data_IF_830245383410
#
_entry.id   IF_830245383410
#
_cell.length_a   1.000
_cell.length_b   1.000
_cell.length_c   1.000
_cell.angle_alpha   90.00
_cell.angle_beta   90.00
_cell.angle_gamma   90.00
#
_symmetry.space_group_name_H-M   'P 1'
#
loop_
_entity.id
_entity.type
_entity.pdbx_description
1 polymer ?
#
# COMPACT_ATOMS: atom_id res chain seq x y z
N UNK A 1 17.62 4.11 -6.92
CA UNK A 1 18.16 3.74 -5.54
C UNK A 1 16.93 4.12 -4.36
N UNK A 2 15.64 3.69 -4.13
CA UNK A 2 15.08 3.70 -3.14
C UNK A 2 15.54 4.37 -1.84
N UNK A 3 15.33 5.45 -1.20
CA UNK A 3 15.53 5.81 0.34
C UNK A 3 14.70 5.29 1.13
N UNK A 4 15.71 4.26 1.90
CA UNK A 4 14.96 3.75 3.17
C UNK A 4 15.23 4.79 3.91
N UNK A 5 14.25 5.17 5.29
CA UNK A 5 14.09 6.57 5.99
C UNK A 5 14.92 6.45 6.93
N UNK A 6 15.49 7.61 7.44
CA UNK A 6 16.75 7.80 8.07
C UNK A 6 16.61 7.52 10.18
N UNK A 7 15.18 7.02 10.04
CA UNK A 7 14.68 6.50 11.66
C UNK A 7 14.95 5.75 12.37
N UNK A 8 15.64 4.19 11.18
CA UNK A 8 15.15 3.06 12.15
C UNK A 8 17.10 2.61 12.23
N UNK A 9 18.54 3.96 11.93
CA UNK A 9 19.99 3.83 12.06
C UNK A 9 20.08 3.30 12.87
N UNK A 10 19.45 3.74 14.28
CA UNK A 10 20.21 3.93 15.54
C UNK A 10 19.67 2.59 16.27
N UNK A 11 19.11 1.57 16.01
CA UNK A 11 18.62 0.61 17.21
C UNK A 11 19.73 -0.14 17.06
N UNK A 12 19.93 -0.88 18.17
CA UNK A 12 20.95 -2.18 17.82
C UNK A 12 19.72 -3.36 16.83
N UNK A 13 20.45 -3.86 15.84
CA UNK A 13 19.27 -5.17 15.62
C UNK A 13 19.21 -6.08 16.32
N UNK A 14 18.42 -7.02 16.45
CA UNK A 14 18.21 -8.41 17.34
C UNK A 14 19.18 -9.09 17.13
N UNK A 15 19.89 -9.45 15.74
CA UNK A 15 20.85 -9.66 15.63
C UNK A 15 22.06 -9.48 16.31
N UNK A 16 22.70 -8.16 16.43
CA UNK A 16 23.55 -7.66 17.00
C UNK A 16 23.24 -7.67 18.21
N UNK A 17 22.58 -8.08 18.76
CA UNK A 17 22.12 -8.67 20.57
C UNK A 17 22.35 -9.83 20.79
N UNK A 18 22.20 -10.81 19.36
CA UNK A 18 22.80 -12.59 19.09
C UNK A 18 23.77 -12.06 19.35
N UNK A 19 24.59 -11.42 18.67
CA UNK A 19 26.13 -11.54 18.41
C UNK A 19 27.06 -10.93 19.92
N UNK A 20 26.42 -10.10 20.25
CA UNK A 20 27.11 -9.54 22.10
C UNK A 20 26.52 -10.71 22.82
N UNK A 21 25.25 -11.91 23.01
CA UNK A 21 25.08 -12.75 23.68
C UNK A 21 25.95 -13.76 23.77
N UNK A 22 26.55 -13.86 22.67
CA UNK A 22 27.33 -15.02 21.96
C UNK A 22 28.89 -14.70 22.29
N UNK A 23 29.40 -13.52 22.09
CA UNK A 23 30.78 -13.15 22.37
C UNK A 23 31.04 -12.94 24.03
N UNK A 24 29.93 -12.68 24.72
CA UNK A 24 29.82 -12.48 26.01
C UNK A 24 29.64 -13.70 26.79
N UNK A 25 29.41 -14.94 26.15
CA UNK A 25 28.96 -16.39 26.21
C UNK A 25 30.53 -16.69 26.62
N UNK A 26 31.26 -16.26 25.05
CA UNK A 26 32.73 -17.15 25.02
C UNK A 26 33.65 -16.02 25.61
N UNK A 27 33.43 -14.96 26.44
CA UNK A 27 34.12 -14.20 26.98
C UNK A 27 34.18 -15.19 28.88
N UNK A 28 32.80 -15.29 29.03
CA UNK A 28 32.76 -15.75 30.09
C UNK A 28 33.06 -17.78 30.25
N UNK A 29 33.21 -17.96 29.07
CA UNK A 29 33.80 -19.59 29.20
C UNK A 29 35.30 -19.94 29.83
N UNK A 30 35.72 -20.67 30.83
CA UNK A 30 36.99 -20.77 30.70
C UNK A 30 37.88 -22.01 29.66
N UNK A 31 38.75 -21.82 29.38
CA UNK A 31 39.93 -22.29 29.79
C UNK A 31 40.84 -21.36 30.97
N UNK A 32 41.37 -20.51 30.39
CA UNK A 32 42.02 -19.18 31.42
C UNK A 32 41.20 -17.82 31.57
N UNK A 33 41.24 -17.63 32.82
CA UNK A 33 41.07 -15.68 32.77
C UNK A 33 42.57 -14.96 32.50
N UNK A 34 42.33 -14.96 30.98
CA UNK A 34 43.39 -13.69 30.70
C UNK A 34 43.09 -12.40 30.03
N UNK A 35 43.49 -11.82 30.78
CA UNK A 35 43.00 -9.80 30.41
C UNK A 35 42.73 -9.92 28.71
N UNK A 36 43.83 -10.24 28.06
CA UNK A 36 44.65 -10.08 26.47
C UNK A 36 43.13 -11.03 25.95
N UNK A 37 42.73 -11.79 26.26
CA UNK A 37 41.48 -12.74 25.85
C UNK A 37 40.51 -12.00 25.77
N UNK A 38 40.15 -10.96 26.76
CA UNK A 38 39.02 -10.20 27.17
C UNK A 38 38.88 -8.95 26.49
N UNK A 39 39.63 -8.26 26.10
CA UNK A 39 40.08 -7.30 25.51
C UNK A 39 40.20 -7.47 24.32
N UNK A 40 40.48 -8.81 23.56
CA UNK A 40 40.47 -8.84 22.00
C UNK A 40 38.88 -9.44 21.36
N UNK A 41 38.17 -10.18 22.56
CA UNK A 41 37.25 -10.45 22.42
C UNK A 41 35.99 -9.21 22.30
N UNK A 42 36.09 -8.25 23.11
CA UNK A 42 35.09 -6.94 23.33
C UNK A 42 35.58 -5.95 22.19
N UNK A 43 37.00 -5.65 21.41
CA UNK A 43 37.17 -5.52 20.27
C UNK A 43 36.54 -5.99 19.13
N UNK A 44 36.36 -7.18 19.06
CA UNK A 44 35.43 -7.67 18.38
C UNK A 44 34.51 -7.55 18.02
N UNK A 45 33.87 -7.55 19.60
CA UNK A 45 32.28 -7.55 19.48
C UNK A 45 31.80 -6.17 18.99
N UNK A 46 32.52 -5.08 19.60
CA UNK A 46 32.55 -3.55 19.39
C UNK A 46 32.57 -3.47 17.84
N UNK A 47 33.26 -3.75 16.97
CA UNK A 47 33.90 -4.05 15.86
C UNK A 47 32.41 -4.91 15.05
N UNK A 48 31.83 -5.82 15.51
CA UNK A 48 30.81 -6.57 14.73
C UNK A 48 29.65 -5.44 14.73
N UNK A 49 29.70 -4.76 15.84
CA UNK A 49 28.26 -3.98 15.96
C UNK A 49 28.74 -2.43 15.15
N UNK A 50 29.25 -1.92 14.87
CA UNK A 50 29.57 -0.64 13.84
C UNK A 50 29.73 -1.05 12.63
N UNK A 51 30.00 -2.69 11.82
CA UNK A 51 30.84 -3.17 10.79
C UNK A 51 30.24 -2.35 9.87
N UNK A 52 28.78 -2.33 9.90
CA UNK A 52 27.63 -1.77 8.87
C UNK A 52 27.94 -0.35 8.92
N UNK A 53 28.13 0.51 9.57
CA UNK A 53 28.58 1.68 9.88
C UNK A 53 29.77 2.09 8.67
N UNK A 54 30.64 1.74 9.52
CA UNK A 54 32.25 1.71 8.92
C UNK A 54 32.09 1.10 7.24
N UNK A 55 31.49 -0.02 6.84
CA UNK A 55 31.46 0.11 5.39
C UNK A 55 30.70 1.18 4.73
N UNK A 56 29.67 1.36 5.35
CA UNK A 56 28.72 2.82 4.73
C UNK A 56 30.09 3.68 4.88
N UNK A 57 31.03 4.08 5.67
CA UNK A 57 31.58 4.91 5.40
C UNK A 57 33.31 5.40 4.24
N UNK A 58 33.20 3.86 4.05
CA UNK A 58 34.12 3.97 2.96
C UNK A 58 33.73 2.86 1.85
N UNK A 59 32.69 3.16 1.18
CA UNK A 59 32.29 2.42 0.33
C UNK A 59 32.89 1.38 -0.63
N UNK A 60 34.05 1.61 -1.42
CA UNK A 60 34.89 1.25 -1.77
C UNK A 60 35.51 0.24 -1.41
N UNK A 61 36.01 0.48 -0.22
CA UNK A 61 37.51 -0.71 0.20
C UNK A 61 36.80 -1.28 1.48
N UNK A 62 35.90 -0.46 2.48
CA UNK A 62 35.39 -0.73 3.72
C UNK A 62 34.82 -2.05 3.60
N UNK A 63 34.09 -3.08 2.50
CA UNK A 63 33.97 -4.67 2.79
C UNK A 63 35.23 -5.71 2.88
N UNK A 64 36.56 -5.06 2.40
CA UNK A 64 37.57 -5.75 2.37
C UNK A 64 38.08 -5.69 3.62
N UNK A 65 38.15 -3.71 3.99
CA UNK A 65 38.60 -3.90 5.47
C UNK A 65 38.08 -4.55 6.52
N UNK A 66 36.81 -4.29 6.33
CA UNK A 66 36.13 -5.06 7.28
C UNK A 66 36.53 -6.78 7.43
N UNK A 67 37.05 -7.49 6.96
CA UNK A 67 37.34 -8.83 6.52
C UNK A 67 38.57 -8.75 6.76
N UNK A 68 39.36 -8.21 6.29
CA UNK A 68 40.91 -8.23 6.79
C UNK A 68 40.82 -7.41 8.54
N UNK A 69 40.15 -6.79 9.07
CA UNK A 69 40.31 -6.68 10.47
C UNK A 69 39.89 -7.66 11.31
N UNK A 70 38.89 -8.19 10.73
CA UNK A 70 38.25 -9.15 11.23
C UNK A 70 39.29 -10.46 11.40
N UNK A 71 39.81 -11.18 10.81
CA UNK A 71 40.94 -12.11 10.59
C UNK A 71 41.90 -11.73 11.32
N UNK A 72 43.09 -10.59 11.40
CA UNK A 72 43.29 -10.38 12.55
C UNK A 72 43.27 -9.79 13.85
N UNK A 73 41.66 -9.73 14.20
CA UNK A 73 41.32 -9.74 15.69
C UNK A 73 41.14 -11.25 15.93
N UNK A 74 40.69 -12.11 15.20
CA UNK A 74 40.53 -13.61 15.18
C UNK A 74 41.70 -14.03 15.55
N UNK A 75 43.10 -13.82 15.06
CA UNK A 75 44.00 -14.20 15.18
C UNK A 75 44.69 -13.81 16.03
N UNK A 76 44.64 -12.61 16.66
CA UNK A 76 44.90 -12.57 17.95
C UNK A 76 44.09 -12.75 19.35
N UNK A 77 43.03 -12.91 19.04
CA UNK A 77 42.28 -13.97 19.74
C UNK A 77 43.16 -15.42 20.04
N UNK A 78 43.09 -15.71 18.85
CA UNK A 78 43.75 -17.53 18.88
C UNK A 78 44.96 -17.23 19.47
N UNK A 79 45.86 -16.44 19.04
CA UNK A 79 47.04 -16.50 19.47
C UNK A 79 47.06 -16.30 21.04
N UNK A 80 46.24 -15.53 21.70
CA UNK A 80 46.41 -15.65 23.02
C UNK A 80 45.65 -16.54 23.91
N UNK A 81 44.95 -17.97 22.80
CA UNK A 81 44.75 -18.53 23.59
C UNK A 81 44.73 -20.05 23.41
N UNK A 82 46.10 -19.98 23.16
CA UNK A 82 47.06 -21.63 22.68
C UNK A 82 47.05 -21.80 21.38
N UNK A 83 46.85 -20.90 20.31
CA UNK A 83 47.39 -20.75 19.14
C UNK A 83 46.12 -22.15 18.17
N UNK A 84 47.03 -22.98 17.70
CA UNK A 84 46.06 -23.92 16.84
C UNK A 84 45.33 -24.68 18.01
N UNK A 85 45.82 -24.90 18.88
CA UNK A 85 44.73 -25.83 19.98
C UNK A 85 43.84 -25.26 20.58
N UNK A 86 43.81 -23.91 20.19
CA UNK A 86 42.29 -22.84 21.01
C UNK A 86 41.52 -23.36 20.72
N UNK A 87 40.28 -23.37 21.45
CA UNK A 87 38.80 -23.79 21.33
C UNK A 87 38.03 -22.40 20.40
N UNK A 88 38.55 -21.46 20.72
CA UNK A 88 38.26 -20.26 19.78
C UNK A 88 38.38 -20.15 18.50
N UNK A 89 38.74 -20.68 17.45
CA UNK A 89 39.32 -21.31 16.30
C UNK A 89 37.65 -20.88 15.57
N UNK A 90 36.67 -21.16 16.01
CA UNK A 90 35.24 -20.35 15.71
C UNK A 90 35.08 -19.12 15.39
N UNK A 91 35.79 -18.17 15.64
CA UNK A 91 36.00 -16.98 15.68
C UNK A 91 36.08 -16.45 14.07
N UNK A 92 36.77 -17.24 13.55
CA UNK A 92 37.08 -17.45 12.26
C UNK A 92 36.06 -17.33 11.48
N UNK A 93 34.97 -18.05 11.73
CA UNK A 93 33.69 -17.98 11.15
C UNK A 93 32.86 -16.45 10.48
N UNK A 94 33.60 -15.29 11.55
CA UNK A 94 33.07 -13.80 11.40
C UNK A 94 33.83 -13.14 9.62
N UNK A 95 34.74 -13.27 10.09
CA UNK A 95 35.56 -13.17 8.55
C UNK A 95 34.81 -14.01 7.19
N UNK A 96 34.85 -15.11 7.54
CA UNK A 96 33.98 -15.88 6.78
C UNK A 96 32.21 -15.24 6.10
N UNK A 97 32.04 -15.25 7.08
CA UNK A 97 30.41 -14.58 7.04
C UNK A 97 30.56 -13.30 6.10
N UNK A 98 31.76 -12.43 6.90
CA UNK A 98 31.10 -11.02 6.38
C UNK A 98 32.15 -11.19 5.02
N UNK A 99 32.73 -12.13 4.42
CA UNK A 99 33.45 -12.15 3.58
C UNK A 99 31.83 -12.68 2.25
N UNK A 100 31.26 -14.08 2.92
CA UNK A 100 29.77 -14.22 1.97
C UNK A 100 28.32 -12.96 2.05
N UNK A 101 28.40 -12.35 2.82
CA UNK A 101 27.69 -11.09 2.85
C UNK A 101 27.78 -9.73 2.21
N UNK A 102 29.23 -9.88 1.54
CA UNK A 102 29.61 -8.53 1.06
C UNK A 102 30.07 -8.65 0.01
N UNK A 103 30.70 -10.05 -0.90
CA UNK A 103 31.09 -9.92 -1.90
C UNK A 103 30.68 -11.25 -2.62
N UNK A 104 30.83 -11.59 -4.10
CA UNK A 104 30.57 -12.87 -5.12
C UNK A 104 30.56 -13.78 -4.11
N UNK A 105 30.81 -14.90 -5.31
CA UNK A 105 30.79 -16.41 -4.67
C UNK A 105 32.36 -16.59 -5.02
N UNK A 106 33.02 -16.34 -6.13
CA UNK A 106 34.27 -16.32 -6.18
C UNK A 106 35.75 -15.48 -5.54
N UNK A 107 35.41 -14.16 -4.96
CA UNK A 107 35.83 -13.38 -4.12
C UNK A 107 34.92 -13.88 -2.31
N UNK A 108 34.03 -14.20 -1.76
CA UNK A 108 34.11 -15.28 -0.67
C UNK A 108 35.10 -16.23 -0.35
N UNK A 109 35.03 -17.28 -1.57
CA UNK A 109 35.86 -18.25 -1.13
C UNK A 109 37.39 -17.75 -1.56
N UNK A 110 37.81 -16.72 -2.35
CA UNK A 110 39.20 -16.26 -1.83
C UNK A 110 39.12 -15.83 -0.60
N UNK A 111 38.40 -14.67 -0.03
CA UNK A 111 38.85 -14.46 1.46
C UNK A 111 38.60 -15.91 2.52
N UNK A 112 37.79 -16.61 2.17
CA UNK A 112 37.49 -17.80 2.66
C UNK A 112 39.28 -18.75 3.00
N UNK A 113 39.28 -18.60 1.50
CA UNK A 113 41.07 -19.02 1.41
C UNK A 113 42.35 -18.28 2.58
N UNK A 114 42.12 -16.81 2.27
CA UNK A 114 42.89 -15.98 2.83
C UNK A 114 42.91 -16.27 4.27
N UNK A 115 41.32 -16.96 4.65
CA UNK A 115 41.27 -16.95 6.55
C UNK A 115 42.09 -18.20 6.97
N UNK A 116 41.19 -19.31 5.98
CA UNK A 116 41.77 -20.49 6.24
C UNK A 116 43.86 -20.31 6.09
N UNK A 117 44.07 -19.87 5.37
CA UNK A 117 45.59 -19.37 5.51
C UNK A 117 45.97 -19.00 6.75
N UNK A 118 45.26 -17.78 7.26
CA UNK A 118 45.48 -16.97 8.57
C UNK A 118 45.47 -17.93 9.80
N UNK A 119 44.25 -18.98 10.01
CA UNK A 119 44.21 -19.80 10.68
C UNK A 119 45.34 -20.79 10.76
N UNK A 120 45.83 -21.61 9.53
CA UNK A 120 46.60 -22.21 9.28
C UNK A 120 48.11 -22.08 9.56
N UNK A 121 48.24 -20.52 9.73
CA UNK A 121 49.76 -19.55 9.73
C UNK A 121 50.13 -20.57 10.96
N UNK A 122 49.21 -20.69 11.93
CA UNK A 122 49.39 -21.02 13.29
C UNK A 122 50.24 -22.83 13.35
N UNK A 123 49.62 -23.59 12.58
CA UNK A 123 50.65 -24.53 12.46
C UNK A 123 51.82 -25.14 12.73
N UNK A 124 52.51 -23.51 11.73
CA UNK A 124 54.11 -23.78 11.84
C UNK A 124 54.90 -23.40 12.82
N UNK A 125 54.75 -22.55 13.57
CA UNK A 125 55.10 -22.89 15.01
C UNK A 125 54.86 -23.76 16.04
N UNK A 126 53.64 -24.64 15.95
CA UNK A 126 53.26 -25.25 16.81
C UNK A 126 54.32 -26.44 16.22
N UNK A 127 54.64 -27.52 14.86
CA UNK A 127 54.86 -28.40 14.08
C UNK A 127 56.83 -28.13 14.86
N UNK A 128 57.35 -27.21 15.11
CA UNK A 128 58.27 -26.69 15.50
C UNK A 128 58.61 -27.35 16.74
N UNK A 129 57.52 -27.97 17.88
CA UNK A 129 57.58 -28.25 19.19
C UNK A 129 56.98 -29.18 19.24
N UNK A 130 55.71 -30.15 18.74
CA UNK A 130 54.98 -30.68 18.61
C UNK A 130 55.10 -31.60 16.99
N UNK A 131 54.53 -32.68 17.06
CA UNK A 131 54.35 -33.90 15.64
C UNK A 131 52.97 -33.84 15.64
N UNK A 132 52.62 -33.64 14.58
CA UNK A 132 50.68 -33.62 13.52
C UNK A 132 51.14 -35.11 13.99
N UNK A 133 49.78 -35.35 14.85
CA UNK A 133 48.93 -36.39 14.88
C UNK A 133 47.86 -37.15 14.02
N UNK A 134 47.45 -38.29 13.69
CA UNK A 134 46.57 -38.30 12.46
C UNK A 134 45.39 -37.65 12.91
N UNK A 135 45.05 -37.59 13.61
CA UNK A 135 43.79 -37.13 14.74
C UNK A 135 43.53 -35.78 14.18
N UNK A 136 44.51 -34.62 14.94
CA UNK A 136 44.76 -33.56 14.39
C UNK A 136 44.57 -32.72 13.45
N UNK A 137 45.27 -33.87 12.24
CA UNK A 137 45.45 -33.16 11.10
C UNK A 137 43.61 -33.47 10.62
N UNK A 138 43.40 -34.60 10.80
CA UNK A 138 41.84 -35.15 10.71
C UNK A 138 41.03 -33.62 10.78
N UNK A 139 40.62 -33.27 12.09
CA UNK A 139 40.14 -31.90 13.03
C UNK A 139 40.50 -30.88 12.70
N UNK A 140 41.86 -30.35 11.78
CA UNK A 140 42.45 -29.52 11.14
C UNK A 140 41.74 -29.45 9.81
N UNK A 141 41.58 -30.32 8.90
CA UNK A 141 40.58 -30.43 7.66
C UNK A 141 39.75 -30.39 7.76
N UNK A 142 38.81 -30.97 9.17
CA UNK A 142 37.16 -30.75 9.23
C UNK A 142 36.98 -29.27 9.34
N UNK A 143 37.63 -28.91 10.41
CA UNK A 143 37.36 -27.06 10.81
C UNK A 143 37.52 -26.56 9.38
N UNK A 144 38.70 -26.77 8.62
CA UNK A 144 38.86 -25.94 7.32
C UNK A 144 37.96 -26.48 6.24
N UNK A 145 37.27 -27.46 6.18
CA UNK A 145 35.88 -27.59 5.03
C UNK A 145 34.74 -27.10 5.35
N UNK A 146 34.67 -26.96 6.73
CA UNK A 146 33.61 -25.87 7.61
C UNK A 146 33.32 -24.52 7.56
N UNK A 147 34.58 -23.95 7.44
CA UNK A 147 34.94 -22.68 6.90
C UNK A 147 34.44 -22.22 5.16
N UNK A 148 34.41 -23.24 4.47
CA UNK A 148 34.51 -23.60 2.68
C UNK A 148 32.79 -23.62 3.11
N UNK A 149 32.32 -24.52 3.44
CA UNK A 149 30.46 -24.61 3.60
C UNK A 149 29.94 -23.81 4.11
N UNK A 150 30.20 -23.33 5.04
CA UNK A 150 29.86 -22.07 5.83
C UNK A 150 29.68 -20.82 4.88
N UNK A 151 31.09 -20.58 4.21
CA UNK A 151 30.80 -19.93 3.28
C UNK A 151 30.04 -19.94 1.65
N UNK A 152 30.02 -21.09 1.34
CA UNK A 152 28.76 -21.19 0.05
C UNK A 152 27.83 -21.25 0.67
N UNK A 153 27.35 -21.58 1.79
CA UNK A 153 25.80 -22.09 2.17
C UNK A 153 25.22 -20.62 2.79
N UNK A 154 25.70 -19.97 3.46
CA UNK A 154 25.85 -18.36 3.56
C UNK A 154 25.65 -17.54 1.82
N UNK A 155 26.26 -17.61 1.39
CA UNK A 155 26.73 -16.13 -0.10
C UNK A 155 25.65 -17.04 -0.71
N UNK A 156 25.27 -18.26 -0.62
CA UNK A 156 24.29 -18.55 -1.51
C UNK A 156 22.69 -18.26 -0.76
N UNK A 157 22.65 -18.29 0.20
CA UNK A 157 21.34 -17.69 0.91
C UNK A 157 21.74 -15.83 0.85
N UNK A 158 22.61 -15.24 0.89
CA UNK A 158 22.33 -13.90 0.78
C UNK A 158 22.04 -13.90 -0.60
N UNK A 159 22.70 -14.13 -1.55
CA UNK A 159 22.68 -14.35 -3.09
C UNK A 159 20.74 -14.39 -3.23
N UNK A 160 20.22 -15.35 -2.73
CA UNK A 160 18.81 -15.99 -3.30
C UNK A 160 17.88 -14.43 -2.52
N UNK A 161 18.17 -14.34 -0.98
CA UNK A 161 17.42 -13.28 -0.60
C UNK A 161 17.22 -12.19 -0.98
N UNK A 162 18.61 -11.31 -1.64
CA UNK A 162 18.71 -10.65 -2.78
C UNK A 162 17.62 -11.05 -4.08
N UNK A 163 17.80 -11.84 -4.41
CA UNK A 163 16.85 -11.92 -5.68
C UNK A 163 15.49 -12.10 -5.15
N UNK A 164 14.98 -13.01 -4.53
CA UNK A 164 14.12 -12.24 -3.90
C UNK A 164 13.40 -11.39 -3.56
N UNK A 165 14.20 -10.24 -3.08
CA UNK A 165 13.96 -9.24 -2.88
C UNK A 165 13.35 -7.95 -3.82
N UNK A 166 14.52 -8.41 -4.64
CA UNK A 166 14.16 -7.81 -6.06
C UNK A 166 12.82 -7.94 -6.91
N UNK A 167 12.80 -9.38 -7.12
CA UNK A 167 11.35 -9.66 -7.78
C UNK A 167 10.37 -9.41 -6.92
N UNK A 168 10.59 -9.42 -5.33
CA UNK A 168 9.05 -8.76 -4.77
C UNK A 168 8.64 -7.18 -4.99
N UNK A 169 10.36 -6.31 -4.84
CA UNK A 169 9.80 -4.88 -5.35
C UNK A 169 8.89 -4.79 -6.82
N UNK A 170 9.96 -5.81 -7.71
CA UNK A 170 9.28 -5.43 -9.54
C UNK A 170 7.83 -5.99 -9.38
N UNK A 171 7.35 -7.64 -9.07
CA UNK A 171 6.23 -7.62 -8.94
C UNK A 171 5.28 -6.20 -8.38
N UNK A 172 5.44 -5.80 -6.95
CA UNK A 172 4.71 -4.62 -6.00
C UNK A 172 4.62 -3.66 -7.29
N UNK A 173 5.71 -3.24 -7.95
CA UNK A 173 5.18 -2.03 -8.82
C UNK A 173 4.73 -2.32 -10.05
N UNK A 174 4.61 -3.40 -10.69
CA UNK A 174 3.64 -3.74 -11.30
C UNK A 174 2.19 -3.89 -11.64
N UNK A 175 2.25 -4.33 -9.84
CA UNK A 175 0.82 -4.73 -9.61
C UNK A 175 0.25 -3.39 -9.31
N UNK A 176 1.04 -2.15 -8.95
CA UNK A 176 0.23 -0.43 -8.98
C UNK A 176 0.01 -0.49 -10.23
N UNK A 177 0.96 -0.28 -11.08
CA UNK A 177 0.45 -0.27 -12.44
C UNK A 177 -0.61 -0.83 -13.15
N UNK A 178 -0.50 -1.90 -13.15
CA UNK A 178 -2.28 -2.68 -13.51
C UNK A 178 -3.32 -2.42 -12.86
N UNK A 179 -2.93 -1.73 -11.63
CA UNK A 179 -4.27 -1.23 -10.87
C UNK A 179 -4.88 0.01 -11.02
N UNK A 180 -3.30 1.27 -11.61
CA UNK A 180 -4.05 2.20 -12.15
C UNK A 180 -4.49 2.07 -13.70
N UNK A 181 -4.15 1.06 -14.31
CA UNK A 181 -4.35 1.32 -15.72
C UNK A 181 -5.78 0.98 -15.94
N UNK A 182 -6.30 -0.68 -14.78
CA UNK A 182 -7.51 -0.99 -14.89
C UNK A 182 -9.09 0.24 -14.21
N UNK A 183 -7.83 0.92 -13.09
CA UNK A 183 -8.48 2.09 -12.74
C UNK A 183 -9.34 2.89 -13.59
N UNK A 184 -8.44 3.52 -14.73
CA UNK A 184 -8.29 4.49 -15.69
C UNK A 184 -9.32 3.20 -16.87
N UNK A 185 -9.05 2.05 -17.04
CA UNK A 185 -10.32 1.33 -18.04
C UNK A 185 -11.80 1.50 -17.38
N UNK A 186 -11.69 1.08 -16.30
CA UNK A 186 -13.27 1.19 -15.68
C UNK A 186 -13.89 2.87 -15.52
N UNK A 187 -13.03 3.77 -15.78
CA UNK A 187 -13.57 5.26 -15.67
C UNK A 187 -14.04 5.38 -16.97
N UNK A 188 -13.13 5.23 -18.17
CA UNK A 188 -13.35 4.97 -19.66
C UNK A 188 -14.51 4.10 -19.62
N UNK A 189 -15.27 2.88 -19.74
CA UNK A 189 -16.52 2.22 -19.71
C UNK A 189 -17.31 2.76 -19.41
N UNK A 190 -17.17 3.10 -18.02
CA UNK A 190 -18.29 4.05 -16.99
C UNK A 190 -18.87 5.36 -18.18
N UNK A 191 -17.51 6.19 -18.67
CA UNK A 191 -17.92 7.08 -19.67
C UNK A 191 -18.51 6.70 -20.84
N UNK A 192 -18.11 5.54 -21.23
CA UNK A 192 -18.81 5.24 -22.38
C UNK A 192 -20.07 4.79 -22.29
N UNK A 193 -20.76 3.99 -21.20
CA UNK A 193 -21.94 3.14 -21.18
C UNK A 193 -22.85 4.05 -20.47
N UNK A 194 -22.44 5.38 -20.20
CA UNK A 194 -22.85 7.13 -20.25
C UNK A 194 -23.10 7.63 -21.57
N UNK A 195 -21.90 7.76 -22.33
CA UNK A 195 -22.82 8.02 -23.77
C UNK A 195 -23.56 7.35 -24.33
N UNK A 196 -23.49 6.03 -24.64
CA UNK A 196 -24.58 5.18 -25.08
C UNK A 196 -26.08 5.10 -24.44
N UNK A 197 -26.03 5.15 -23.22
CA UNK A 197 -27.44 5.88 -22.77
C UNK A 197 -28.12 6.78 -22.81
N UNK A 198 -27.21 8.15 -23.12
CA UNK A 198 -27.31 9.35 -23.72
C UNK A 198 -27.98 9.55 -24.93
N UNK A 199 -27.45 8.67 -26.06
CA UNK A 199 -27.60 8.25 -27.34
C UNK A 199 -29.67 7.63 -27.51
N UNK A 200 -29.41 6.47 -26.59
CA UNK A 200 -31.28 5.92 -26.37
C UNK A 200 -31.49 7.42 -25.77
N UNK A 201 -31.85 7.84 -24.91
CA UNK A 201 -32.59 8.64 -24.35
C UNK A 201 -32.57 9.91 -25.33
N UNK A 202 -31.47 10.31 -26.22
CA UNK A 202 -31.83 11.23 -26.72
C UNK A 202 -33.04 10.92 -28.19
N UNK A 203 -32.92 9.95 -28.52
CA UNK A 203 -34.07 9.50 -29.00
C UNK A 203 -35.03 9.16 -28.78
N UNK A 204 -35.70 8.93 -27.30
CA UNK A 204 -36.95 9.05 -26.63
C UNK A 204 -36.81 10.79 -26.50
N UNK A 205 -36.24 11.71 -26.35
CA UNK A 205 -36.14 12.81 -25.81
C UNK A 205 -36.55 13.91 -26.94
N UNK A 206 -35.94 13.26 -28.17
CA UNK A 206 -36.72 13.53 -29.38
C UNK A 206 -38.55 14.00 -29.87
N UNK A 207 -38.92 12.45 -29.35
CA UNK A 207 -39.92 12.19 -29.51
C UNK A 207 -41.32 12.59 -28.37
N UNK A 208 -40.58 12.48 -27.31
CA UNK A 208 -41.50 13.28 -26.61
C UNK A 208 -40.96 14.79 -26.47
N UNK A 209 -40.05 15.26 -26.72
CA UNK A 209 -39.94 16.93 -26.89
C UNK A 209 -41.38 17.07 -28.43
N UNK A 210 -41.32 16.27 -29.62
CA UNK A 210 -42.14 16.55 -30.44
C UNK A 210 -43.69 16.68 -30.00
N UNK A 211 -44.30 16.09 -29.12
CA UNK A 211 -45.48 16.66 -28.03
C UNK A 211 -45.85 17.86 -27.96
N UNK A 212 -45.27 17.95 -26.97
CA UNK A 212 -44.96 19.40 -25.88
C UNK A 212 -45.35 20.45 -27.18
N UNK A 213 -44.38 20.40 -28.33
CA UNK A 213 -44.02 21.26 -29.37
C UNK A 213 -45.15 21.53 -30.27
N UNK A 214 -46.05 20.69 -30.48
CA UNK A 214 -46.85 19.98 -31.08
C UNK A 214 -48.43 20.87 -30.59
N UNK A 215 -48.54 20.02 -29.30
CA UNK A 215 -49.25 21.04 -28.45
C UNK A 215 -49.57 22.32 -28.33
N UNK A 216 -48.34 23.22 -27.92
CA UNK A 216 -47.77 24.65 -27.96
C UNK A 216 -48.19 24.87 -29.66
N UNK A 217 -47.29 24.57 -30.79
CA UNK A 217 -48.06 25.08 -31.94
C UNK A 217 -49.59 25.21 -31.92
N UNK A 218 -50.07 23.99 -31.99
CA UNK A 218 -51.83 24.09 -31.75
C UNK A 218 -52.67 25.17 -31.12
N UNK A 219 -52.09 25.18 -29.99
CA UNK A 219 -52.47 26.07 -28.81
C UNK A 219 -51.88 27.92 -29.18
N UNK A 220 -50.89 27.75 -29.75
CA UNK A 220 -51.16 29.32 -30.13
C UNK A 220 -51.57 29.76 -31.66
N UNK A 221 -51.80 28.46 -32.65
CA UNK A 221 -52.68 29.06 -33.99
C UNK A 221 -54.00 29.20 -33.19
N UNK A 222 -54.80 28.98 -32.24
CA UNK A 222 -56.02 28.53 -32.17
C UNK A 222 -56.30 29.76 -31.36
N UNK A 223 -54.88 30.57 -30.35
CA UNK A 223 -54.70 31.39 -29.70
C UNK A 223 -54.96 33.08 -30.61
N UNK A 224 -53.96 32.49 -31.88
CA UNK A 224 -54.05 33.98 -32.94
C UNK A 224 -55.31 34.58 -33.76
N UNK A 225 -55.18 33.27 -33.62
CA UNK A 225 -57.04 33.39 -34.30
C UNK A 225 -58.05 33.41 -33.84
N UNK A 226 -58.21 33.61 -32.30
CA UNK A 226 -59.53 34.38 -31.52
C UNK A 226 -58.86 35.05 -31.01
N UNK A 227 -57.49 35.49 -30.69
CA UNK A 227 -57.10 37.38 -29.97
C UNK A 227 -57.74 38.01 -31.07
N UNK A 228 -58.76 37.87 -32.28
CA UNK A 228 -59.35 38.72 -33.27
C UNK A 228 -61.18 38.86 -32.49
N UNK A 229 -61.76 38.10 -31.42
CA UNK A 229 -62.89 37.97 -31.23
C UNK A 229 -63.14 38.11 -29.28
N UNK A 230 -62.34 37.69 -28.59
CA UNK A 230 -62.42 38.60 -27.41
C UNK A 230 -63.17 37.08 -26.35
N UNK A 231 -62.77 36.28 -26.16
CA UNK A 231 -63.50 35.51 -25.28
C UNK A 231 -62.72 34.22 -24.63
N UNK A 232 -63.23 33.88 -23.44
CA UNK A 232 -62.46 33.71 -22.15
C UNK A 232 -61.63 32.19 -22.29
N UNK A 233 -61.80 31.20 -23.59
CA UNK A 233 -60.69 30.24 -24.47
C UNK A 233 -59.36 30.97 -24.24
N UNK A 234 -59.05 32.26 -24.27
CA UNK A 234 -57.83 32.45 -24.49
C UNK A 234 -57.00 32.00 -23.01
N UNK A 235 -57.52 32.35 -21.81
CA UNK A 235 -56.70 31.92 -21.08
C UNK A 235 -56.61 30.50 -20.64
N UNK A 236 -57.31 29.68 -21.13
CA UNK A 236 -57.23 28.09 -21.26
C UNK A 236 -55.84 27.53 -22.23
N UNK A 237 -55.96 28.32 -23.45
CA UNK A 237 -54.83 28.05 -24.29
C UNK A 237 -53.40 28.88 -23.50
N UNK A 238 -53.71 30.07 -23.10
CA UNK A 238 -52.16 30.12 -23.17
C UNK A 238 -51.07 29.09 -21.14
N UNK A 239 -52.56 29.07 -20.82
CA UNK A 239 -52.08 28.05 -19.50
C UNK A 239 -51.66 26.30 -20.02
N UNK A 240 -52.00 25.97 -21.53
CA UNK A 240 -51.70 24.59 -22.03
C UNK A 240 -50.38 25.29 -22.52
N UNK A 241 -49.86 25.88 -23.14
CA UNK A 241 -49.05 26.70 -23.39
C UNK A 241 -47.53 26.79 -22.11
N UNK A 242 -48.02 27.19 -21.07
CA UNK A 242 -47.23 27.92 -20.24
C UNK A 242 -46.80 25.85 -19.29
N UNK A 243 -47.84 25.08 -19.15
CA UNK A 243 -47.80 23.72 -19.25
C UNK A 243 -46.76 22.89 -19.77
N UNK A 244 -46.82 23.21 -21.47
CA UNK A 244 -45.81 22.19 -22.02
C UNK A 244 -44.69 22.93 -21.96
N UNK A 245 -44.55 24.21 -21.49
CA UNK A 245 -42.87 25.12 -21.34
C UNK A 245 -42.36 24.62 -20.45
N UNK A 246 -43.13 24.52 -19.10
CA UNK A 246 -42.38 23.80 -17.68
C UNK A 246 -42.30 22.16 -18.36
N UNK A 247 -43.19 21.16 -19.02
CA UNK A 247 -42.80 20.01 -18.94
C UNK A 247 -41.39 19.57 -19.72
N UNK A 248 -41.56 20.80 -20.68
CA UNK A 248 -40.12 21.09 -21.89
C UNK A 248 -38.88 21.25 -21.13
N UNK A 249 -39.40 22.09 -20.00
CA UNK A 249 -37.64 22.36 -19.29
C UNK A 249 -37.62 21.35 -18.21
N UNK A 250 -38.52 20.58 -17.65
CA UNK A 250 -38.17 19.49 -16.88
C UNK A 250 -37.57 18.15 -17.76
N UNK A 251 -38.03 18.14 -18.50
CA UNK A 251 -37.46 16.96 -19.66
C UNK A 251 -35.89 17.54 -20.03
N UNK A 252 -35.95 18.77 -20.44
CA UNK A 252 -34.29 18.85 -20.81
C UNK A 252 -33.14 19.06 -19.54
N UNK A 253 -33.85 19.27 -18.39
CA UNK A 253 -33.16 19.57 -16.81
C UNK A 253 -32.83 18.08 -16.70
N UNK A 254 -33.42 17.01 -16.41
CA UNK A 254 -33.37 15.71 -16.35
C UNK A 254 -32.28 14.97 -17.47
N UNK A 255 -32.43 15.47 -18.62
CA UNK A 255 -31.46 15.23 -19.84
C UNK A 255 -29.88 15.84 -19.39
N UNK A 256 -29.81 17.49 -19.19
CA UNK A 256 -28.36 17.52 -18.62
C UNK A 256 -28.06 17.50 -17.94
N UNK A 257 -28.72 17.01 -16.69
CA UNK A 257 -28.42 16.31 -15.66
C UNK A 257 -27.32 15.11 -15.61
N UNK A 258 -28.02 13.79 -16.80
CA UNK A 258 -28.03 13.04 -16.82
C UNK A 258 -26.10 13.31 -17.92
N UNK A 259 -26.25 13.77 -18.47
CA UNK A 259 -24.82 13.95 -19.45
C UNK A 259 -23.70 14.96 -18.43
N UNK A 260 -23.65 15.26 -17.75
CA UNK A 260 -23.27 15.88 -16.46
C UNK A 260 -21.90 14.97 -15.78
N UNK A 261 -20.86 14.95 -15.61
CA UNK A 261 -19.94 14.45 -14.38
C UNK A 261 -20.66 15.02 -13.51
N UNK A 262 -20.84 14.30 -12.51
CA UNK A 262 -21.31 15.45 -10.60
C UNK A 262 -20.12 14.71 -10.18
N UNK A 263 -19.61 15.70 -9.62
CA UNK A 263 -18.23 15.72 -8.62
C UNK A 263 -19.45 15.62 -7.62
N UNK A 264 -19.13 14.47 -6.99
CA UNK A 264 -19.37 13.90 -5.43
C UNK A 264 -19.24 14.87 -4.24
N UNK A 265 -19.55 15.41 -3.64
CA UNK A 265 -19.40 16.34 -2.10
C UNK A 265 -19.85 15.78 -1.50
N UNK A 266 -18.99 14.31 -1.16
CA UNK A 266 -19.39 13.60 0.32
C UNK A 266 -18.69 14.33 1.65
N UNK A 267 -19.74 14.76 2.67
CA UNK A 267 -19.75 14.59 3.92
C UNK A 267 -20.48 13.74 4.77
N UNK A 268 -19.88 14.25 6.28
CA UNK A 268 -20.54 13.33 6.84
C UNK A 268 -21.53 13.96 7.44
N UNK A 269 -23.09 13.60 6.98
CA UNK A 269 -24.43 14.61 7.35
C UNK A 269 -25.23 13.30 7.99
N UNK A 270 -26.29 13.97 9.08
CA UNK A 270 -26.95 13.17 9.71
C UNK A 270 -28.51 12.91 8.91
N UNK A 271 -28.78 11.42 8.56
CA UNK A 271 -29.36 11.21 7.25
C UNK A 271 -31.17 11.70 7.44
N UNK A 272 -31.34 11.64 9.05
CA UNK A 272 -32.85 12.08 9.51
C UNK A 272 -33.53 13.40 8.89
N UNK A 273 -32.64 14.56 9.50
CA UNK A 273 -33.23 15.93 8.96
C UNK A 273 -33.16 15.83 7.09
N UNK A 274 -32.32 15.30 6.41
CA UNK A 274 -32.15 15.38 5.20
C UNK A 274 -33.35 14.84 4.82
N UNK A 275 -34.26 13.59 5.31
CA UNK A 275 -35.21 13.11 4.81
C UNK A 275 -36.74 14.00 5.14
N UNK A 276 -36.35 14.12 6.40
CA UNK A 276 -37.16 15.18 7.20
C UNK A 276 -37.65 16.75 5.99
N UNK A 277 -36.63 17.27 5.34
CA UNK A 277 -36.45 18.15 4.63
C UNK A 277 -37.14 18.07 3.60
N UNK A 278 -36.22 16.84 2.75
CA UNK A 278 -37.15 15.99 1.44
C UNK A 278 -38.60 16.04 1.44
N UNK A 279 -39.32 14.88 2.12
CA UNK A 279 -40.72 15.10 2.84
C UNK A 279 -41.48 16.38 2.86
N UNK A 280 -40.97 17.45 3.91
CA UNK A 280 -41.64 18.47 4.09
C UNK A 280 -42.22 19.10 2.17
N UNK A 281 -41.07 19.45 1.67
CA UNK A 281 -40.84 20.04 0.37
C UNK A 281 -41.99 19.62 -0.49
N UNK A 282 -42.31 18.14 -0.45
CA UNK A 282 -43.33 17.11 -1.23
C UNK A 282 -44.33 17.86 -0.57
N UNK A 283 -44.82 17.75 0.69
CA UNK A 283 -46.38 17.61 1.30
C UNK A 283 -46.67 19.36 1.09
N UNK A 284 -45.78 20.06 1.17
CA UNK A 284 -46.04 21.75 0.92
C UNK A 284 -46.45 21.64 -0.56
N UNK A 285 -46.30 20.65 -1.44
CA UNK A 285 -46.87 21.13 -2.67
C UNK A 285 -48.37 20.19 -3.05
N UNK A 286 -48.87 19.84 -1.48
CA UNK A 286 -49.84 18.78 -1.64
C UNK A 286 -50.74 19.27 -0.56
N UNK A 287 -50.78 20.37 0.00
CA UNK A 287 -51.77 20.30 1.50
C UNK A 287 -52.69 19.63 1.67
N UNK A 288 -53.56 19.36 0.50
CA UNK A 288 -55.01 18.72 0.86
C UNK A 288 -54.75 17.56 0.10
N UNK A 289 -53.77 16.61 0.27
CA UNK A 289 -53.55 15.42 0.19
C UNK A 289 -53.65 14.58 1.50
N UNK A 290 -54.53 12.85 1.18
CA UNK A 290 -55.09 12.37 2.11
C UNK A 290 -54.07 11.27 2.76
N UNK A 291 -52.82 11.77 2.64
CA UNK A 291 -51.40 10.93 2.80
C UNK A 291 -51.01 11.03 4.35
N UNK A 292 -51.27 10.04 4.87
CA UNK A 292 -50.56 9.80 6.73
C UNK A 292 -49.19 9.61 6.54
N UNK A 293 -48.00 10.63 7.06
CA UNK A 293 -46.99 10.06 7.54
C UNK A 293 -46.16 9.36 8.39
N UNK A 294 -45.71 8.22 8.47
CA UNK A 294 -45.32 7.11 9.76
C UNK A 294 -43.23 7.39 9.48
N UNK A 295 -43.04 8.08 10.84
CA UNK A 295 -41.79 8.30 11.04
C UNK A 295 -41.05 7.04 11.67
N UNK A 296 -40.25 6.26 10.84
CA UNK A 296 -39.24 4.99 11.96
C UNK A 296 -38.08 5.11 11.87
N UNK A 297 -37.16 6.38 12.89
CA UNK A 297 -35.70 6.72 13.07
C UNK A 297 -35.12 5.47 14.38
N UNK A 298 -33.99 5.39 13.57
CA UNK A 298 -33.17 4.84 14.92
C UNK A 298 -32.82 5.92 16.00
N UNK A 299 -32.59 5.79 17.38
CA UNK A 299 -32.51 6.88 18.12
C UNK A 299 -30.93 7.48 18.03
N UNK A 300 -29.94 6.47 17.45
CA UNK A 300 -28.88 6.72 17.55
C UNK A 300 -27.86 6.35 15.89
N UNK A 301 -28.52 6.91 15.28
CA UNK A 301 -28.42 7.11 13.72
C UNK A 301 -27.25 8.13 13.32
N UNK A 302 -25.77 7.61 13.04
CA UNK A 302 -24.87 7.83 12.82
C UNK A 302 -24.80 8.82 11.72
N UNK A 303 -23.93 9.62 11.91
CA UNK A 303 -23.67 10.09 10.48
C UNK A 303 -22.98 9.48 9.57
N UNK A 304 -23.56 9.47 8.19
CA UNK A 304 -23.20 8.71 7.06
C UNK A 304 -22.22 9.70 5.88
N UNK A 305 -20.85 9.18 5.55
CA UNK A 305 -20.41 9.98 4.16
C UNK A 305 -21.41 10.04 3.03
N UNK A 306 -21.77 11.10 2.73
CA UNK A 306 -22.68 11.62 1.61
C UNK A 306 -23.09 13.09 1.16
N UNK A 307 -23.53 13.06 -0.41
CA UNK A 307 -23.84 14.27 -0.95
C UNK A 307 -25.05 14.83 -0.73
N UNK A 308 -24.95 16.01 0.14
CA UNK A 308 -26.63 16.03 0.73
C UNK A 308 -27.35 16.84 -0.15
N UNK A 309 -27.19 17.23 -1.12
CA UNK A 309 -28.37 17.90 -2.56
C UNK A 309 -28.69 16.69 -3.14
N UNK A 310 -27.69 16.12 -4.12
CA UNK A 310 -28.09 14.53 -4.37
C UNK A 310 -29.07 13.69 -3.44
N UNK A 311 -28.15 13.37 -2.34
CA UNK A 311 -29.50 12.75 -1.54
C UNK A 311 -31.04 13.08 -1.63
N UNK A 312 -31.08 14.50 -1.44
CA UNK A 312 -32.33 15.67 -0.86
C UNK A 312 -33.17 14.67 -2.13
N UNK A 313 -32.57 14.93 -3.23
CA UNK A 313 -33.30 14.98 -4.68
C UNK A 313 -33.64 13.63 -4.85
N UNK A 314 -32.83 12.88 -4.27
CA UNK A 314 -33.15 10.93 -4.38
C UNK A 314 -35.08 10.80 -3.50
N UNK A 315 -34.36 11.54 -2.14
CA UNK A 315 -35.86 11.74 -1.94
C UNK A 315 -36.65 12.28 -1.99
N UNK A 316 -36.79 13.13 -2.24
CA UNK A 316 -37.92 14.17 -3.03
C UNK A 316 -38.46 13.46 -4.13
N UNK A 317 -38.27 13.18 -4.80
CA UNK A 317 -38.02 12.11 -6.39
C UNK A 317 -39.07 11.03 -5.59
N UNK A 318 -39.00 10.66 -4.49
CA UNK A 318 -39.07 8.85 -4.13
C UNK A 318 -40.35 9.57 -3.68
N UNK A 319 -40.97 10.20 -2.85
CA UNK A 319 -41.65 10.55 -2.34
C UNK A 319 -42.77 11.55 -2.99
N UNK A 320 -42.43 12.53 -3.87
CA UNK A 320 -43.25 12.59 -5.10
C UNK A 320 -44.04 11.18 -5.54
N UNK A 321 -43.22 10.28 -6.03
CA UNK A 321 -43.68 9.11 -6.88
C UNK A 321 -44.60 8.68 -5.83
N UNK A 322 -44.79 8.44 -4.88
CA UNK A 322 -45.14 8.08 -3.91
C UNK A 322 -46.92 8.50 -3.32
N UNK A 323 -46.31 9.63 -3.05
CA UNK A 323 -47.73 10.69 -3.37
C UNK A 323 -48.98 10.59 -4.32
N UNK A 324 -47.98 10.76 -6.15
CA UNK A 324 -48.81 10.57 -6.99
C UNK A 324 -49.06 9.28 -6.80
N UNK A 325 -49.13 8.21 -6.86
CA UNK A 325 -49.70 6.74 -6.72
C UNK A 325 -50.72 6.79 -5.77
N UNK A 326 -50.83 7.82 -4.31
CA UNK A 326 -51.90 7.28 -3.46
C UNK A 326 -52.60 8.77 -3.82
N UNK A 327 -52.48 9.54 -4.62
CA UNK A 327 -53.63 10.74 -5.37
C UNK A 327 -54.97 10.49 -5.06
N UNK A 328 -55.69 9.17 -5.46
CA UNK A 328 -57.14 9.20 -5.52
C UNK A 328 -57.55 8.30 -4.51
N UNK A 329 -56.73 7.30 -3.92
CA UNK A 329 -56.98 6.55 -2.59
C UNK A 329 -56.82 6.62 -1.24
N UNK A 330 -55.57 8.16 -0.96
CA UNK A 330 -55.21 8.12 0.51
C UNK A 330 -53.90 7.29 0.34
N UNK A 331 -53.52 6.53 1.87
CA UNK A 331 -51.85 5.55 1.80
C UNK A 331 -51.56 6.09 3.38
N UNK A 332 -50.85 5.72 3.53
CA UNK A 332 -49.86 5.82 4.15
C UNK A 332 -48.33 5.39 3.81
N UNK A 333 -47.41 6.39 4.06
CA UNK A 333 -46.50 6.68 3.91
C UNK A 333 -44.96 6.63 4.87
#
# INVERSE_FOLDING_TARGET
>A
MAMVPDSDRRKLSWVDLVWLAFLTGLALLQPRFEVHKQITLLALGLFQIFEHRFVWAVPRRGPAYSVVIKIVLASAVVNCTGGIESSYYLIYFLPVVSAAMFFGAVQTLLWTALTSAAYLAFLMPALQVYRLTTDGATELAIRNLFFFLAAIVINRFVLESRQQAQRYRALAETLEETNRQLARAQEEKRRSERLAALGQLSGGLAHELRNPLAIIKGSSEMLAKRTASGDGLTAELAENISGEVNRLNTLITRFLNFARPSELHMKLEPLAPLVDRALKRVHDRWPDARVVVERHYADDLPPIPLDAELCEQVFTNLFMNAYEAMETSGGTL
#
